data_IF_443983349862
#
_entry.id   IF_443983349862
#
_cell.length_a   1.000
_cell.length_b   1.000
_cell.length_c   1.000
_cell.angle_alpha   90.00
_cell.angle_beta   90.00
_cell.angle_gamma   90.00
#
_symmetry.space_group_name_H-M   'P 1'
#
loop_
_entity.id
_entity.type
_entity.pdbx_description
1 polymer ?
#
# COMPACT_ATOMS: atom_id res chain seq x y z
N UNK A 1 9.70 1.05 13.91
CA UNK A 1 10.14 1.24 12.32
C UNK A 1 8.90 0.44 11.89
N UNK A 2 8.44 0.97 10.89
CA UNK A 2 7.49 0.42 9.51
C UNK A 2 8.42 -0.79 8.87
N UNK A 3 7.07 -2.23 8.75
CA UNK A 3 7.96 -3.13 7.97
C UNK A 3 8.08 -2.55 6.58
N UNK A 4 6.96 -1.46 5.89
CA UNK A 4 7.45 -0.99 4.48
C UNK A 4 8.78 -0.13 4.84
N UNK A 5 9.11 0.54 5.76
CA UNK A 5 10.16 1.00 6.06
C UNK A 5 11.62 0.23 5.88
N UNK A 6 11.51 -0.95 7.21
CA UNK A 6 12.35 -2.01 6.99
C UNK A 6 12.60 -2.75 5.23
N UNK A 7 11.61 -3.01 4.91
CA UNK A 7 11.96 -3.39 3.51
C UNK A 7 12.48 -2.23 2.81
N UNK A 8 12.02 -1.25 2.56
CA UNK A 8 12.77 0.20 1.66
C UNK A 8 14.31 0.31 2.12
N UNK A 9 14.69 0.69 3.46
CA UNK A 9 15.91 0.34 4.01
C UNK A 9 16.91 -0.06 3.35
N UNK A 10 16.53 -1.59 3.59
CA UNK A 10 17.27 -2.95 3.22
C UNK A 10 18.07 -2.45 1.64
N UNK A 11 16.91 -2.28 0.55
CA UNK A 11 16.96 -1.86 -0.62
C UNK A 11 18.07 -0.76 -0.68
N UNK A 12 17.94 0.23 -0.02
CA UNK A 12 18.75 1.39 0.00
C UNK A 12 20.08 0.45 0.45
N UNK A 13 20.36 0.18 1.70
CA UNK A 13 21.47 -0.22 2.10
C UNK A 13 22.40 -1.30 1.33
N UNK A 14 21.62 -1.99 0.53
CA UNK A 14 22.50 -2.98 -0.79
C UNK A 14 22.79 -2.53 -2.38
N UNK A 15 22.15 -1.10 -2.36
CA UNK A 15 22.45 0.02 -3.46
C UNK A 15 23.43 0.75 -3.03
N UNK A 16 23.80 0.86 -1.38
CA UNK A 16 24.65 2.23 -0.96
C UNK A 16 25.98 2.10 -1.51
N UNK A 17 27.26 3.20 -1.38
CA UNK A 17 28.46 2.54 -2.07
C UNK A 17 28.98 1.73 -2.89
N UNK A 18 28.01 1.89 -4.10
CA UNK A 18 28.39 1.33 -5.26
C UNK A 18 27.66 0.33 -5.40
N UNK A 19 26.67 -0.14 -4.23
CA UNK A 19 26.08 -1.77 -4.56
C UNK A 19 27.01 -2.81 -4.13
N UNK A 20 25.68 -3.82 -3.58
CA UNK A 20 26.32 -5.16 -3.80
C UNK A 20 26.48 -5.48 -5.10
N UNK A 21 27.65 -6.53 -5.06
CA UNK A 21 27.91 -6.57 -6.71
C UNK A 21 28.15 -8.20 -6.01
N UNK A 22 28.10 -9.05 -6.96
CA UNK A 22 28.02 -10.65 -7.13
C UNK A 22 29.04 -11.27 -7.72
N UNK A 23 28.70 -12.57 -7.19
CA UNK A 23 30.52 -12.65 -7.19
C UNK A 23 30.67 -13.95 -7.84
N UNK A 24 32.23 -14.57 -7.93
CA UNK A 24 32.53 -15.49 -8.99
C UNK A 24 32.44 -16.91 -8.72
N UNK A 25 32.12 -17.44 -7.40
CA UNK A 25 31.85 -18.12 -6.30
C UNK A 25 31.47 -17.89 -5.21
N UNK A 26 31.19 -18.76 -4.30
CA UNK A 26 30.87 -18.79 -2.99
C UNK A 26 31.46 -18.78 -1.73
N UNK A 27 32.50 -17.36 -2.00
CA UNK A 27 33.69 -17.48 -1.43
C UNK A 27 33.19 -15.63 -1.18
N UNK A 28 33.57 -14.92 0.00
CA UNK A 28 33.49 -13.47 0.30
C UNK A 28 31.78 -13.27 -0.14
N UNK A 29 31.12 -13.91 0.09
CA UNK A 29 29.42 -13.71 -0.17
C UNK A 29 28.99 -12.31 0.40
N UNK A 30 29.26 -12.64 1.75
CA UNK A 30 28.66 -11.28 2.51
C UNK A 30 29.25 -9.99 2.53
N UNK A 31 30.56 -9.76 1.86
CA UNK A 31 31.40 -8.72 1.12
C UNK A 31 30.79 -8.04 -0.04
N UNK A 32 30.75 -6.62 0.16
CA UNK A 32 29.98 -6.28 -0.52
C UNK A 32 31.04 -5.64 -2.46
N UNK A 33 32.26 -6.40 -2.09
CA UNK A 33 33.33 -6.27 -3.83
C UNK A 33 33.84 -7.16 -3.53
N UNK A 34 34.59 -7.93 -2.59
CA UNK A 34 35.31 -8.83 -2.74
C UNK A 34 34.73 -10.02 -3.96
N UNK A 35 35.72 -10.88 -4.19
CA UNK A 35 35.51 -11.93 -5.31
C UNK A 35 34.48 -11.21 -5.89
N UNK A 36 34.10 -10.33 -6.53
CA UNK A 36 33.38 -9.74 -7.36
C UNK A 36 33.46 -10.57 -9.21
N UNK A 37 32.32 -10.91 -9.69
CA UNK A 37 32.51 -11.24 -11.10
C UNK A 37 31.01 -11.35 -11.67
N UNK A 38 30.80 -11.99 -12.13
CA UNK A 38 29.77 -12.27 -13.54
C UNK A 38 29.02 -13.40 -13.20
N UNK A 39 29.45 -14.04 -12.22
CA UNK A 39 29.11 -15.78 -12.30
C UNK A 39 27.42 -16.05 -11.51
N UNK A 40 26.79 -15.13 -10.87
CA UNK A 40 25.38 -14.85 -10.32
C UNK A 40 25.73 -16.08 -8.87
N UNK A 41 26.67 -15.86 -8.48
CA UNK A 41 26.98 -16.13 -7.01
C UNK A 41 26.79 -14.99 -5.62
N UNK A 42 25.60 -15.15 -5.20
CA UNK A 42 24.93 -13.84 -4.23
C UNK A 42 24.90 -14.96 -2.72
N UNK A 43 25.00 -14.14 -1.60
CA UNK A 43 24.50 -14.20 -0.45
C UNK A 43 23.08 -14.26 -0.42
N UNK A 44 22.52 -13.45 -1.09
CA UNK A 44 20.90 -13.34 -1.04
C UNK A 44 20.53 -15.31 -1.48
N UNK A 45 21.26 -16.02 -2.64
CA UNK A 45 20.83 -17.15 -2.88
C UNK A 45 21.53 -18.48 -1.68
N UNK A 46 22.66 -18.27 -1.22
CA UNK A 46 22.59 -18.66 -0.18
C UNK A 46 21.58 -18.75 1.11
N UNK A 47 21.54 -17.36 1.68
CA UNK A 47 20.86 -17.89 2.74
C UNK A 47 19.13 -17.89 2.04
N UNK A 48 18.28 -17.43 1.28
CA UNK A 48 17.68 -18.61 0.49
C UNK A 48 17.62 -19.80 0.73
N UNK A 49 18.43 -20.79 0.65
CA UNK A 49 19.08 -22.43 0.72
C UNK A 49 19.08 -22.68 2.07
N UNK A 50 19.85 -21.65 2.65
CA UNK A 50 19.94 -22.07 4.06
C UNK A 50 18.38 -21.96 5.13
N UNK A 51 17.48 -21.52 4.22
CA UNK A 51 16.15 -21.20 4.95
C UNK A 51 15.71 -22.69 4.57
N UNK A 52 15.87 -23.49 3.66
CA UNK A 52 15.45 -24.89 2.98
C UNK A 52 14.74 -24.08 1.80
N UNK A 53 14.75 -23.30 1.18
CA UNK A 53 13.73 -22.74 0.26
C UNK A 53 15.09 -22.95 -1.15
N UNK A 54 14.16 -22.99 -2.55
CA UNK A 54 15.49 -22.95 -3.40
C UNK A 54 15.63 -21.78 -3.92
N UNK A 55 17.25 -21.53 -3.34
CA UNK A 55 18.03 -20.65 -3.62
C UNK A 55 18.91 -21.17 -4.90
N UNK A 56 19.09 -20.44 -5.79
CA UNK A 56 19.43 -20.44 -7.30
C UNK A 56 21.25 -19.62 -7.73
N UNK A 57 21.59 -20.68 -6.68
CA UNK A 57 23.18 -19.63 -6.78
C UNK A 57 23.46 -20.11 -8.52
N UNK A 58 24.26 -19.10 -9.32
CA UNK A 58 24.72 -19.19 -10.43
C UNK A 58 23.42 -18.78 -11.41
N UNK A 59 22.68 -18.60 -11.19
CA UNK A 59 21.51 -18.28 -11.87
C UNK A 59 21.32 -16.42 -11.59
N UNK A 60 20.36 -15.87 -12.10
CA UNK A 60 19.78 -14.60 -12.46
C UNK A 60 19.14 -14.40 -10.86
N UNK A 61 19.44 -13.69 -10.36
CA UNK A 61 18.83 -13.20 -9.13
C UNK A 61 18.27 -11.65 -8.44
N UNK A 62 17.33 -11.42 -9.89
CA UNK A 62 16.51 -10.48 -9.51
C UNK A 62 15.23 -10.76 -8.31
N UNK A 63 14.55 -11.69 -8.58
CA UNK A 63 13.05 -12.22 -7.91
C UNK A 63 13.59 -12.41 -6.77
N UNK A 64 14.95 -13.39 -6.75
CA UNK A 64 15.40 -13.96 -5.26
C UNK A 64 15.75 -13.18 -4.35
N UNK A 65 16.50 -11.47 -4.81
CA UNK A 65 16.92 -10.59 -4.14
C UNK A 65 15.61 -10.10 -3.94
N UNK A 66 14.34 -10.03 -4.08
CA UNK A 66 12.95 -9.29 -3.63
C UNK A 66 12.39 -10.14 -2.25
N UNK A 67 12.55 -11.48 -2.77
CA UNK A 67 12.18 -12.72 -2.45
C UNK A 67 12.93 -12.63 -0.50
N UNK A 68 14.63 -12.39 -0.76
CA UNK A 68 14.89 -12.24 0.26
C UNK A 68 14.97 -11.01 1.16
N UNK A 69 14.81 -9.72 0.65
CA UNK A 69 14.58 -9.01 1.24
C UNK A 69 12.91 -8.91 1.82
N UNK A 70 11.88 -9.33 1.48
CA UNK A 70 10.66 -9.84 2.05
C UNK A 70 10.51 -11.23 3.05
N UNK A 71 11.50 -11.62 2.95
CA UNK A 71 11.98 -13.03 4.16
C UNK A 71 12.71 -11.86 5.29
N UNK A 72 13.05 -11.10 5.38
CA UNK A 72 14.05 -11.05 6.39
C UNK A 72 13.55 -9.58 7.27
N UNK A 73 12.57 -9.12 6.41
CA UNK A 73 11.38 -8.78 6.56
C UNK A 73 9.94 -8.97 7.63
N UNK A 74 9.43 -9.76 6.78
CA UNK A 74 8.27 -10.23 7.24
C UNK A 74 8.09 -11.62 7.80
N UNK A 75 9.25 -12.60 7.53
CA UNK A 75 9.81 -13.69 7.48
C UNK A 75 8.98 -14.78 6.55
N UNK A 76 9.72 -16.14 6.24
CA UNK A 76 9.45 -17.05 5.10
C UNK A 76 7.52 -16.92 4.26
N UNK A 77 6.68 -17.41 5.67
CA UNK A 77 5.56 -17.69 5.33
C UNK A 77 4.89 -16.61 4.41
N UNK A 78 4.78 -14.83 4.71
CA UNK A 78 4.42 -13.80 4.49
C UNK A 78 5.20 -13.85 2.85
N UNK A 79 6.32 -13.71 2.76
CA UNK A 79 7.29 -13.62 1.29
C UNK A 79 6.72 -14.31 0.69
N UNK A 80 6.14 -16.19 0.89
CA UNK A 80 5.39 -17.14 0.08
C UNK A 80 4.16 -16.31 -0.34
N UNK A 81 3.69 -16.31 0.61
CA UNK A 81 2.07 -15.53 0.15
C UNK A 81 1.97 -14.45 -0.86
N UNK A 82 3.28 -13.60 -0.87
CA UNK A 82 2.98 -12.12 -1.62
C UNK A 82 3.75 -13.01 -3.23
N UNK A 83 5.02 -13.70 -3.21
CA UNK A 83 5.36 -13.83 -4.45
C UNK A 83 5.40 -15.46 -5.03
N UNK A 84 4.65 -16.12 -4.21
CA UNK A 84 4.03 -17.42 -4.39
C UNK A 84 5.16 -18.55 -4.40
N UNK A 85 5.14 -19.90 -4.63
CA UNK A 85 6.85 -20.72 -4.31
C UNK A 85 7.42 -20.87 -5.37
N UNK A 86 7.25 -20.07 -6.68
CA UNK A 86 7.91 -19.93 -7.80
C UNK A 86 9.05 -18.51 -7.79
N UNK A 87 8.70 -18.06 -6.77
CA UNK A 87 9.48 -16.55 -6.64
C UNK A 87 10.48 -16.44 -7.08
N UNK A 88 11.33 -17.56 -7.95
CA UNK A 88 12.89 -17.19 -8.32
C UNK A 88 12.27 -16.93 -9.74
N UNK A 89 10.78 -17.06 -10.16
CA UNK A 89 10.94 -16.71 -11.64
C UNK A 89 9.43 -15.51 -11.90
N UNK A 90 9.98 -14.47 -12.42
CA UNK A 90 9.12 -13.44 -12.80
C UNK A 90 7.99 -13.66 -13.09
N UNK A 91 7.97 -14.85 -13.85
CA UNK A 91 6.30 -15.12 -14.46
C UNK A 91 5.63 -15.80 -13.80
N UNK A 92 6.42 -16.95 -12.71
CA UNK A 92 5.46 -17.37 -11.88
C UNK A 92 5.19 -16.18 -10.66
N UNK A 93 5.97 -15.79 -10.06
CA UNK A 93 5.20 -14.34 -9.49
C UNK A 93 3.92 -13.66 -9.89
N UNK A 94 3.76 -13.00 -11.58
CA UNK A 94 3.01 -12.63 -12.22
C UNK A 94 1.67 -13.66 -12.11
N UNK A 95 2.16 -14.85 -12.43
CA UNK A 95 0.48 -15.75 -12.02
C UNK A 95 0.18 -15.67 -10.65
N UNK A 96 1.16 -16.33 -10.09
CA UNK A 96 0.63 -16.16 -8.71
C UNK A 96 -0.13 -14.46 -8.04
N UNK A 97 0.37 -13.19 -8.39
CA UNK A 97 -0.39 -12.16 -8.20
C UNK A 97 -1.23 -11.85 -8.90
N UNK A 98 -1.27 -12.10 -9.99
CA UNK A 98 -3.15 -12.01 -11.22
C UNK A 98 -4.46 -13.01 -10.12
N UNK A 99 -3.48 -14.57 -9.86
CA UNK A 99 -4.53 -15.50 -9.15
C UNK A 99 -5.21 -14.52 -7.76
N UNK A 100 -4.16 -13.79 -7.04
CA UNK A 100 -4.29 -13.34 -5.77
C UNK A 100 -5.34 -11.90 -5.99
N UNK A 101 -5.18 -11.61 -6.93
CA UNK A 101 -5.63 -10.17 -7.11
C UNK A 101 -5.12 -9.13 -6.74
N UNK A 102 -3.39 -9.59 -6.43
CA UNK A 102 -2.92 -8.53 -6.15
C UNK A 102 -1.96 -7.56 -7.41
N UNK A 103 -2.37 -8.29 -8.74
CA UNK A 103 -2.04 -7.41 -9.57
C UNK A 103 -2.49 -6.69 -10.14
N UNK A 104 -2.23 -5.21 -10.46
CA UNK A 104 -1.96 -3.73 -10.72
C UNK A 104 -1.59 -2.98 -12.34
N UNK A 105 -1.84 -2.50 -12.83
CA UNK A 105 -1.53 -1.34 -13.33
C UNK A 105 -0.84 -0.15 -13.71
N UNK A 106 -1.01 0.18 -11.63
CA UNK A 106 -0.46 1.52 -11.18
C UNK A 106 0.85 1.02 -10.43
N UNK A 107 1.64 2.46 -9.82
CA UNK A 107 2.70 2.07 -9.22
C UNK A 107 1.93 1.98 -7.69
N UNK A 108 2.84 1.18 -6.48
CA UNK A 108 2.68 1.73 -4.83
C UNK A 108 4.11 1.31 -4.18
N UNK A 109 4.00 2.21 -3.40
CA UNK A 109 5.64 2.32 -2.96
C UNK A 109 5.27 0.97 -1.84
N UNK A 110 6.75 0.13 -2.28
CA UNK A 110 6.94 -1.24 -1.35
C UNK A 110 5.99 -2.38 -2.23
N UNK A 111 5.39 -1.94 -3.43
CA UNK A 111 5.19 -3.03 -4.54
C UNK A 111 6.57 -3.36 -5.17
N UNK A 112 5.97 -4.57 -6.22
CA UNK A 112 6.89 -5.00 -7.10
C UNK A 112 6.49 -4.74 -8.17
N UNK A 113 7.16 -4.44 -9.11
CA UNK A 113 7.32 -3.83 -10.48
C UNK A 113 8.10 -5.30 -11.40
N UNK A 114 7.61 -5.37 -12.49
CA UNK A 114 7.48 -6.43 -13.30
C UNK A 114 7.68 -6.46 -14.63
N UNK A 115 8.78 -6.67 -15.49
CA UNK A 115 9.32 -5.68 -16.54
C UNK A 115 9.50 -7.09 -17.71
N UNK A 116 8.92 -6.25 -19.17
CA UNK A 116 9.87 -7.12 -20.21
C UNK A 116 9.11 -8.79 -20.15
N UNK A 117 7.97 -9.17 -20.09
CA UNK A 117 7.39 -9.89 -19.84
C UNK A 117 7.76 -11.25 -19.24
N UNK A 118 7.90 -10.50 -17.60
CA UNK A 118 8.40 -11.11 -16.77
C UNK A 118 9.88 -11.53 -17.11
N UNK A 119 11.12 -10.86 -17.45
CA UNK A 119 12.60 -11.05 -17.97
C UNK A 119 13.10 -10.13 -16.58
N UNK A 120 12.65 -9.51 -15.75
CA UNK A 120 13.15 -8.45 -14.42
C UNK A 120 11.93 -8.33 -13.24
N UNK A 121 12.49 -7.96 -12.65
CA UNK A 121 11.70 -7.97 -11.20
C UNK A 121 12.33 -6.41 -10.15
N UNK A 122 11.87 -5.99 -9.86
CA UNK A 122 12.42 -4.77 -8.85
C UNK A 122 11.08 -4.32 -7.79
N UNK A 123 11.54 -3.42 -6.46
CA UNK A 123 10.67 -3.30 -5.77
C UNK A 123 10.40 -1.70 -6.07
N UNK A 124 9.50 -0.96 -5.84
CA UNK A 124 9.14 0.18 -6.37
C UNK A 124 9.41 1.17 -4.52
N UNK A 125 10.87 2.05 -4.50
CA UNK A 125 11.00 2.98 -2.80
C UNK A 125 10.16 4.43 -3.38
N UNK A 126 10.06 4.71 -4.71
CA UNK A 126 8.47 5.60 -4.59
C UNK A 126 8.69 6.38 -5.91
N UNK A 127 7.65 7.16 -5.96
CA UNK A 127 7.50 7.30 -7.47
C UNK A 127 6.46 9.01 -7.38
N UNK A 128 6.64 9.96 -8.31
CA UNK A 128 5.62 10.75 -8.57
C UNK A 128 4.45 10.62 -9.72
N UNK A 129 4.47 11.98 -10.84
CA UNK A 129 3.33 11.62 -11.59
C UNK A 129 4.14 11.56 -12.62
N UNK A 130 5.46 11.33 -13.04
CA UNK A 130 5.79 11.19 -14.21
C UNK A 130 7.00 10.03 -13.97
N UNK A 131 7.63 9.32 -12.84
CA UNK A 131 8.30 8.22 -13.33
C UNK A 131 8.18 7.48 -11.25
N UNK A 132 8.69 6.30 -11.81
CA UNK A 132 9.03 5.46 -10.55
C UNK A 132 10.61 5.22 -10.18
N UNK A 133 10.86 5.00 -8.83
CA UNK A 133 12.05 4.75 -8.74
C UNK A 133 11.75 4.00 -7.81
N UNK A 134 13.19 3.12 -8.35
CA UNK A 134 13.46 1.17 -8.04
C UNK A 134 14.68 1.04 -7.27
N UNK A 135 14.44 0.18 -6.36
CA UNK A 135 15.54 -0.73 -6.29
C UNK A 135 16.04 -2.04 -6.60
N UNK A 136 16.56 -3.08 -7.20
CA UNK A 136 16.79 -4.05 -8.25
C UNK A 136 18.29 -4.35 -7.76
N UNK A 137 17.79 -6.00 -7.79
CA UNK A 137 19.14 -7.16 -7.69
C UNK A 137 19.33 -7.35 -9.26
N UNK A 138 20.44 -7.89 -9.46
CA UNK A 138 20.82 -8.39 -11.06
C UNK A 138 21.04 -7.23 -11.76
N UNK A 139 21.38 -6.06 -11.52
CA UNK A 139 21.28 -4.76 -12.30
C UNK A 139 22.13 -4.11 -12.76
N UNK A 140 22.54 -3.13 -13.65
CA UNK A 140 23.67 -2.56 -13.60
C UNK A 140 23.04 -0.94 -13.14
N UNK A 141 24.56 0.05 -13.09
CA UNK A 141 24.46 1.26 -13.80
C UNK A 141 23.72 1.80 -14.97
N UNK A 142 23.70 0.98 -15.93
CA UNK A 142 22.83 1.26 -17.95
C UNK A 142 21.50 2.09 -16.86
N UNK A 143 21.23 2.79 -18.46
CA UNK A 143 19.48 3.17 -18.69
C UNK A 143 18.96 2.13 -18.93
N UNK A 144 17.84 2.11 -18.42
CA UNK A 144 16.92 0.99 -19.16
C UNK A 144 16.51 -0.45 -18.46
N UNK A 145 16.27 -1.48 -18.78
CA UNK A 145 15.88 -2.57 -17.81
C UNK A 145 17.60 -3.25 -18.08
N UNK A 146 17.99 -3.74 -16.88
CA UNK A 146 18.79 -4.75 -17.43
C UNK A 146 18.59 -6.08 -16.03
N UNK A 147 18.49 -7.37 -17.08
CA UNK A 147 18.01 -8.38 -16.43
C UNK A 147 18.87 -9.20 -15.89
N UNK A 148 20.33 -8.67 -16.56
CA UNK A 148 21.41 -9.58 -15.70
C UNK A 148 22.84 -8.82 -15.77
N UNK A 149 22.77 -7.78 -14.97
CA UNK A 149 24.04 -6.73 -14.48
C UNK A 149 24.75 -7.13 -13.61
N UNK A 150 24.37 -8.11 -12.70
CA UNK A 150 25.78 -8.13 -11.32
C UNK A 150 25.74 -7.46 -10.65
N UNK A 151 24.47 -6.35 -9.81
CA UNK A 151 24.77 -5.32 -8.89
C UNK A 151 23.47 -5.19 -8.46
N UNK A 152 23.65 -4.43 -7.03
CA UNK A 152 22.49 -4.32 -6.40
C UNK A 152 22.38 -2.84 -7.28
N UNK A 153 21.28 -1.80 -7.81
CA UNK A 153 21.37 -0.44 -7.72
C UNK A 153 19.75 0.15 -7.44
N UNK A 154 19.82 1.29 -7.27
CA UNK A 154 18.45 2.36 -7.45
C UNK A 154 18.93 2.86 -8.88
N UNK A 155 17.42 2.89 -9.69
CA UNK A 155 16.85 3.17 -10.55
C UNK A 155 15.71 4.05 -10.62
N UNK A 156 15.55 4.40 -12.10
CA UNK A 156 14.49 5.36 -12.26
C UNK A 156 13.97 5.05 -13.90
N UNK A 157 12.56 4.67 -14.04
CA UNK A 157 11.96 4.98 -15.17
C UNK A 157 10.43 5.85 -15.46
N UNK A 158 9.99 5.79 -16.42
CA UNK A 158 8.57 6.96 -16.69
C UNK A 158 7.47 5.90 -16.70
N UNK A 159 6.84 5.95 -15.67
CA UNK A 159 5.43 5.53 -15.35
C UNK A 159 4.87 4.74 -16.59
N UNK A 160 5.21 5.66 -17.70
CA UNK A 160 4.52 5.46 -18.88
C UNK A 160 5.96 4.46 -19.99
N UNK A 161 6.59 3.95 -19.14
CA UNK A 161 7.85 3.15 -20.49
C UNK A 161 7.14 1.77 -20.40
N UNK A 162 7.19 1.17 -21.47
CA UNK A 162 6.74 -0.10 -22.41
C UNK A 162 7.08 -1.43 -21.85
N UNK A 163 8.32 -1.01 -21.43
CA UNK A 163 8.88 -2.15 -20.71
C UNK A 163 8.35 -2.77 -19.41
N UNK A 164 7.52 -1.91 -19.10
CA UNK A 164 6.81 -2.23 -17.38
C UNK A 164 5.33 -2.96 -18.01
N UNK A 165 5.54 -3.89 -17.60
CA UNK A 165 4.27 -5.72 -17.35
C UNK A 165 3.12 -5.28 -16.70
N UNK A 166 3.68 -4.63 -15.18
CA UNK A 166 2.81 -4.24 -14.51
C UNK A 166 3.29 -4.20 -12.85
N UNK A 167 2.66 -4.24 -12.05
CA UNK A 167 2.72 -3.96 -10.35
C UNK A 167 2.17 -5.37 -9.58
N UNK A 168 2.73 -5.91 -8.68
CA UNK A 168 2.46 -6.75 -7.69
C UNK A 168 1.82 -5.60 -6.27
N UNK A 169 1.12 -5.42 -6.02
CA UNK A 169 0.70 -4.85 -4.61
C UNK A 169 0.95 -5.55 -3.45
N UNK A 170 1.30 -4.75 -2.61
CA UNK A 170 1.65 -5.58 -0.96
C UNK A 170 0.87 -4.88 -0.15
N UNK A 171 0.15 -5.41 0.38
CA UNK A 171 -0.42 -4.49 1.65
C UNK A 171 0.01 -5.16 2.81
N UNK A 172 0.85 -3.77 2.78
CA UNK A 172 2.52 -3.52 4.27
C UNK A 172 1.17 -3.11 5.55
N UNK A 173 0.14 -2.85 4.66
CA UNK A 173 -0.64 -2.57 6.67
C UNK A 173 -1.11 -3.42 6.96
N UNK A 174 -1.12 -5.03 6.61
CA UNK A 174 -1.59 -6.06 7.02
C UNK A 174 -0.82 -6.65 7.57
N UNK A 175 0.94 -6.22 7.71
CA UNK A 175 1.37 -6.42 8.44
C UNK A 175 2.66 -5.98 9.17
N UNK A 176 2.00 -4.72 9.57
CA UNK A 176 2.48 -3.76 10.86
C UNK A 176 2.21 -4.68 12.30
N UNK A 177 2.84 -4.49 12.48
CA UNK A 177 2.33 -4.44 14.42
C UNK A 177 1.51 -3.49 14.97
N UNK A 178 0.40 -3.48 14.53
CA UNK A 178 -0.92 -2.44 15.27
C UNK A 178 -0.86 -2.43 16.72
N UNK A 179 -0.71 -3.64 17.00
CA UNK A 179 -0.67 -4.34 18.79
C UNK A 179 -0.12 -3.32 19.49
N UNK A 180 1.22 -2.05 18.98
CA UNK A 180 1.77 -1.36 19.56
C UNK A 180 1.34 -0.18 19.50
N UNK A 181 0.26 0.29 18.60
CA UNK A 181 -0.61 1.34 18.01
C UNK A 181 -1.41 2.11 19.15
N UNK A 182 -0.94 2.84 19.96
CA UNK A 182 -1.52 3.49 21.42
C UNK A 182 -1.76 4.95 20.91
N UNK A 183 -3.22 5.28 20.63
CA UNK A 183 -4.36 5.98 20.13
C UNK A 183 -4.13 6.80 21.41
N UNK A 184 -3.52 8.43 21.39
CA UNK A 184 -3.19 9.37 21.82
C UNK A 184 -4.38 10.73 22.17
N UNK A 185 -4.66 10.59 20.61
CA UNK A 185 -5.42 11.82 20.07
C UNK A 185 -5.93 11.75 18.87
N UNK A 186 -6.84 12.80 17.93
CA UNK A 186 -6.95 12.75 16.83
C UNK A 186 -6.30 14.55 16.48
N UNK A 187 -5.81 14.32 15.11
CA UNK A 187 -5.81 15.54 14.04
C UNK A 187 -6.52 15.76 13.21
N UNK A 188 -6.61 16.81 12.87
CA UNK A 188 -7.36 17.15 11.52
C UNK A 188 -6.16 17.64 10.23
N UNK A 189 -6.37 17.14 8.70
CA UNK A 189 -5.79 17.86 7.84
C UNK A 189 -6.48 19.14 7.26
N UNK A 190 -5.05 20.62 7.68
CA UNK A 190 -6.07 21.91 7.18
C UNK A 190 -5.90 22.46 5.71
N UNK A 191 -4.87 21.12 4.69
CA UNK A 191 -4.69 21.18 3.44
C UNK A 191 -5.08 20.27 2.45
N UNK A 192 -5.61 20.50 1.50
CA UNK A 192 -5.89 19.29 0.61
C UNK A 192 -4.09 18.88 -0.18
N UNK A 193 -4.31 17.51 -0.38
CA UNK A 193 -3.29 16.91 -1.12
C UNK A 193 -2.09 16.70 -0.33
N UNK A 194 -2.65 17.01 0.98
CA UNK A 194 -1.39 16.94 2.17
C UNK A 194 -0.92 15.30 2.21
N UNK A 195 0.61 14.97 2.02
CA UNK A 195 1.32 13.86 1.83
C UNK A 195 1.18 13.47 3.27
N UNK A 196 1.09 12.00 3.28
CA UNK A 196 1.23 10.89 4.56
C UNK A 196 3.07 10.17 4.16
N UNK A 197 4.05 10.38 4.63
CA UNK A 197 5.12 10.03 4.53
C UNK A 197 5.43 8.71 5.81
N UNK A 198 6.11 7.99 5.03
CA UNK A 198 6.60 6.73 5.79
C UNK A 198 8.03 7.57 7.33
N UNK A 199 8.76 8.71 6.80
CA UNK A 199 9.59 8.63 7.75
C UNK A 199 9.22 10.62 7.35
N UNK A 200 10.06 11.22 8.46
CA UNK A 200 9.70 12.65 8.30
C UNK A 200 10.83 13.06 6.96
N UNK A 201 10.84 13.38 6.09
CA UNK A 201 11.47 13.53 4.78
C UNK A 201 11.01 12.62 4.00
N UNK A 202 10.73 11.56 4.32
CA UNK A 202 10.96 10.11 3.21
C UNK A 202 9.71 9.98 2.20
N UNK A 203 10.02 8.66 1.53
CA UNK A 203 8.99 8.44 0.46
C UNK A 203 7.26 9.11 0.83
N UNK A 204 6.43 9.44 -0.06
CA UNK A 204 4.94 9.38 0.37
C UNK A 204 3.86 8.34 0.14
N UNK A 205 3.39 7.72 0.97
CA UNK A 205 2.80 6.88 1.20
C UNK A 205 1.48 7.00 0.60
N UNK A 206 0.82 8.34 0.55
CA UNK A 206 -0.30 8.76 -0.17
C UNK A 206 -0.58 9.89 0.56
N UNK A 207 -1.28 10.54 0.17
CA UNK A 207 -2.13 12.04 0.48
C UNK A 207 -3.62 12.06 0.52
N UNK A 208 -3.81 13.08 1.45
CA UNK A 208 -5.64 13.06 2.20
C UNK A 208 -6.27 14.54 1.90
N UNK A 209 -7.17 15.06 2.25
CA UNK A 209 -7.74 15.95 1.93
C UNK A 209 -8.01 16.66 2.93
N UNK A 210 -7.92 17.90 3.13
CA UNK A 210 -8.79 18.87 3.67
C UNK A 210 -9.23 18.35 4.56
N UNK A 211 -10.29 18.46 6.31
CA UNK A 211 -10.90 17.67 6.73
C UNK A 211 -11.07 16.09 7.07
N UNK A 212 -9.96 15.61 6.85
CA UNK A 212 -9.76 14.67 7.01
C UNK A 212 -8.69 14.51 8.31
N UNK A 213 -9.73 13.34 8.97
CA UNK A 213 -9.52 13.06 10.41
C UNK A 213 -8.29 12.13 10.57
N UNK A 214 -7.37 12.11 11.16
CA UNK A 214 -5.91 10.74 11.90
C UNK A 214 -6.01 10.55 12.92
N UNK A 215 -5.70 9.70 13.54
CA UNK A 215 -5.13 9.26 14.46
C UNK A 215 -3.64 9.89 14.78
N UNK A 216 -3.50 10.00 16.27
CA UNK A 216 -1.89 10.25 16.68
C UNK A 216 -2.14 9.19 17.77
N UNK A 217 -0.47 8.50 18.16
CA UNK A 217 0.14 7.96 18.78
C UNK A 217 0.68 8.98 19.87
N UNK A 218 0.51 10.46 19.39
CA UNK A 218 1.51 11.36 20.37
C UNK A 218 3.31 11.44 20.00
N UNK A 219 3.45 10.89 19.43
CA UNK A 219 5.40 11.16 18.43
C UNK A 219 5.47 11.84 17.52
N UNK A 220 6.04 12.25 18.08
CA UNK A 220 6.96 13.70 17.54
C UNK A 220 8.41 13.54 16.61
N UNK A 221 8.58 13.97 15.85
CA UNK A 221 10.29 14.05 15.63
C UNK A 221 10.28 15.25 14.80
N UNK A 222 10.67 16.44 15.49
CA UNK A 222 10.85 17.97 14.77
C UNK A 222 9.36 18.55 14.49
N UNK A 223 9.39 19.08 13.43
CA UNK A 223 8.41 19.17 13.02
C UNK A 223 6.98 18.08 12.09
N UNK A 224 7.29 16.74 12.64
CA UNK A 224 6.51 15.97 11.99
C UNK A 224 5.75 14.98 13.35
N UNK A 225 4.68 14.93 13.21
CA UNK A 225 3.41 13.64 13.65
C UNK A 225 3.11 12.64 13.04
N UNK A 226 3.49 11.41 14.09
CA UNK A 226 3.25 10.20 13.93
C UNK A 226 1.81 9.83 13.82
N UNK A 227 1.45 9.53 13.10
CA UNK A 227 -0.11 9.12 12.39
C UNK A 227 -0.32 7.92 12.21
N UNK A 228 -1.50 7.35 11.89
CA UNK A 228 -2.52 6.41 11.36
C UNK A 228 -3.29 7.23 10.81
N UNK A 229 -3.65 6.41 9.10
CA UNK A 229 -4.67 7.10 8.21
C UNK A 229 -5.58 5.80 7.71
N UNK A 230 -6.35 6.01 7.95
CA UNK A 230 -7.55 5.32 6.99
C UNK A 230 -7.18 4.57 5.70
N UNK A 231 -6.78 3.78 5.40
CA UNK A 231 -6.55 3.76 4.04
C UNK A 231 -5.28 3.38 3.39
N UNK A 232 -3.97 4.37 4.19
CA UNK A 232 -2.66 4.53 3.82
C UNK A 232 -1.87 3.70 5.18
N UNK A 233 -2.46 3.77 5.94
CA UNK A 233 -1.80 3.53 7.10
C UNK A 233 -0.74 3.89 8.08
N UNK A 234 0.39 3.88 8.97
CA UNK A 234 1.06 4.65 9.80
C UNK A 234 2.08 5.20 9.11
N UNK A 235 2.17 6.60 9.81
CA UNK A 235 3.25 7.02 8.65
C UNK A 235 3.67 8.41 9.24
N UNK A 236 4.15 9.77 8.95
CA UNK A 236 4.23 11.04 9.43
C UNK A 236 3.56 12.04 8.52
N UNK A 237 3.03 13.09 9.39
CA UNK A 237 2.52 14.10 8.56
C UNK A 237 3.21 15.82 9.19
N UNK A 238 3.25 16.42 8.20
CA UNK A 238 4.31 17.86 8.76
C UNK A 238 2.86 18.50 9.51
N UNK A 239 3.42 18.71 11.11
CA UNK A 239 2.51 19.30 11.89
C UNK A 239 2.00 20.24 12.04
N UNK A 240 2.84 21.18 11.41
CA UNK A 240 1.73 22.79 10.65
C UNK A 240 0.79 22.60 9.94
N UNK A 241 0.20 21.51 9.25
CA UNK A 241 -1.18 20.99 8.55
C UNK A 241 -1.74 20.44 9.20
N UNK A 242 -1.56 20.20 10.64
CA UNK A 242 -2.42 19.51 11.01
C UNK A 242 -3.24 20.09 12.42
N UNK A 243 -4.29 20.54 12.17
CA UNK A 243 -4.90 21.04 13.42
C UNK A 243 -5.75 20.33 14.97
N UNK A 244 -5.33 20.54 15.83
CA UNK A 244 -5.97 19.68 16.83
C UNK A 244 -7.71 19.39 16.51
N UNK A 245 -8.18 18.37 16.94
CA UNK A 245 -9.62 18.47 16.75
C UNK A 245 -10.21 18.97 17.90
N UNK A 246 -10.73 20.46 18.39
CA UNK A 246 -11.30 20.97 18.94
C UNK A 246 -12.43 20.04 20.16
N UNK A 247 -11.94 19.84 21.14
CA UNK A 247 -12.71 19.42 22.44
C UNK A 247 -13.61 20.03 22.29
N UNK A 248 -14.80 20.62 22.11
CA UNK A 248 -15.95 20.84 22.38
C UNK A 248 -16.69 20.17 23.55
N UNK A 249 -15.83 20.37 24.13
CA UNK A 249 -16.81 20.42 25.59
C UNK A 249 -18.17 20.89 25.69
N UNK A 250 -19.12 20.53 24.96
CA UNK A 250 -20.34 20.91 25.98
C UNK A 250 -21.38 19.84 25.33
N UNK A 251 -22.09 19.51 26.55
CA UNK A 251 -23.14 18.66 26.91
C UNK A 251 -24.19 18.49 25.60
N UNK A 252 -24.13 17.63 24.54
CA UNK A 252 -25.66 16.83 24.65
C UNK A 252 -24.90 15.67 23.74
N UNK A 253 -26.06 14.65 23.75
CA UNK A 253 -25.41 13.25 23.84
C UNK A 253 -25.34 13.33 21.89
N UNK A 254 -24.19 13.33 21.79
CA UNK A 254 -24.12 12.61 19.79
C UNK A 254 -23.43 12.10 19.88
N UNK A 255 -24.46 10.66 19.12
CA UNK A 255 -24.37 9.59 19.00
C UNK A 255 -22.76 9.28 18.02
N UNK A 256 -21.88 8.41 18.45
CA UNK A 256 -20.78 8.70 18.13
C UNK A 256 -20.61 7.83 16.66
N UNK A 257 -20.62 8.11 15.33
CA UNK A 257 -20.83 7.55 14.04
C UNK A 257 -19.82 5.97 14.28
N UNK A 258 -20.49 5.40 13.81
CA UNK A 258 -20.20 4.09 13.64
C UNK A 258 -20.43 3.19 12.38
N UNK A 259 -19.54 2.80 11.70
CA UNK A 259 -20.04 2.36 10.21
C UNK A 259 -20.73 0.99 10.64
N UNK A 260 -20.25 -0.02 11.75
CA UNK A 260 -20.32 -0.80 12.08
C UNK A 260 -21.92 -1.30 12.65
N UNK A 261 -22.36 0.03 12.89
CA UNK A 261 -23.37 -0.09 14.08
C UNK A 261 -24.66 0.13 13.25
N UNK A 262 -25.59 -0.65 13.08
CA UNK A 262 -26.72 -0.61 12.64
C UNK A 262 -27.50 0.54 13.23
N UNK A 263 -27.86 1.50 13.05
CA UNK A 263 -28.82 2.45 13.64
C UNK A 263 -30.34 2.13 13.33
N UNK A 264 -30.98 2.13 12.58
CA UNK A 264 -32.29 1.77 12.29
C UNK A 264 -32.26 0.98 10.88
N UNK A 265 -33.45 0.59 10.90
CA UNK A 265 -33.95 -0.05 9.50
C UNK A 265 -34.93 0.59 8.17
N UNK A 266 -35.02 1.08 7.67
CA UNK A 266 -35.20 1.69 6.50
C UNK A 266 -35.84 1.28 4.96
N UNK A 267 -37.30 1.59 4.36
CA UNK A 267 -37.40 1.54 3.46
C UNK A 267 -36.93 2.55 2.52
N UNK A 268 -36.81 2.41 1.18
CA UNK A 268 -36.53 3.09 0.05
C UNK A 268 -38.09 3.66 -0.47
N UNK A 269 -37.95 4.59 -0.46
CA UNK A 269 -39.12 5.59 -1.03
C UNK A 269 -39.54 5.99 -2.27
N UNK A 270 -38.46 6.02 -2.85
CA UNK A 270 -38.51 6.66 -4.43
C UNK A 270 -38.36 5.36 -5.46
N UNK A 271 -38.93 5.33 -6.67
CA UNK A 271 -39.58 4.40 -7.31
C UNK A 271 -38.05 3.96 -7.86
N UNK A 272 -36.90 4.42 -7.91
CA UNK A 272 -35.67 4.04 -8.09
C UNK A 272 -34.40 4.73 -7.67
N UNK A 273 -33.97 3.98 -6.32
CA UNK A 273 -32.90 4.88 -5.64
C UNK A 273 -30.99 4.43 -5.90
N UNK A 274 -30.57 5.22 -6.37
CA UNK A 274 -29.13 5.02 -7.05
C UNK A 274 -28.15 4.37 -5.39
N UNK A 275 -27.28 3.48 -5.55
CA UNK A 275 -26.66 3.40 -4.68
C UNK A 275 -25.46 3.36 -4.98
N UNK A 276 -24.06 4.59 -4.27
CA UNK A 276 -23.30 5.14 -5.23
C UNK A 276 -22.41 4.88 -3.73
N UNK A 277 -21.02 4.90 -4.49
CA UNK A 277 -19.65 4.54 -3.65
C UNK A 277 -19.36 5.85 -2.41
N UNK A 278 -19.53 7.10 -2.27
CA UNK A 278 -19.74 7.79 -1.67
C UNK A 278 -21.04 8.67 -1.76
N UNK A 279 -21.08 9.58 -0.60
CA UNK A 279 -21.77 10.45 -0.67
C UNK A 279 -21.97 11.67 -1.68
N UNK A 280 -22.75 12.16 -2.73
CA UNK A 280 -23.20 12.62 -3.23
C UNK A 280 -23.70 12.31 -5.28
N UNK A 281 -23.91 12.83 -5.90
CA UNK A 281 -24.36 12.15 -7.57
C UNK A 281 -23.26 12.51 -8.74
N UNK A 282 -22.11 12.89 -7.67
CA UNK A 282 -20.78 12.70 -8.85
C UNK A 282 -20.39 11.36 -8.48
N UNK A 283 -20.52 10.35 -7.40
CA UNK A 283 -20.25 9.25 -7.06
C UNK A 283 -20.53 8.10 -8.10
N UNK A 284 -19.59 7.07 -8.42
CA UNK A 284 -20.41 6.23 -9.49
C UNK A 284 -21.43 5.36 -8.35
N UNK A 285 -22.28 4.54 -8.53
CA UNK A 285 -22.97 3.22 -8.54
C UNK A 285 -22.15 2.29 -8.01
N UNK A 286 -22.38 1.72 -6.64
CA UNK A 286 -22.03 0.46 -6.57
C UNK A 286 -21.91 -0.68 -7.39
N UNK A 287 -20.92 -1.55 -7.65
CA UNK A 287 -21.29 -2.65 -8.57
C UNK A 287 -22.22 -3.85 -8.37
N UNK A 288 -22.33 -4.32 -7.51
CA UNK A 288 -23.35 -5.17 -7.03
C UNK A 288 -24.92 -5.32 -6.94
N UNK A 289 -25.13 -3.35 -6.16
CA UNK A 289 -26.49 -3.16 -6.22
C UNK A 289 -26.51 -1.66 -6.39
N UNK A 290 -26.28 -1.26 -8.02
CA UNK A 290 -26.20 -0.22 -8.76
C UNK A 290 -27.40 0.41 -8.05
N UNK A 291 -28.67 -0.04 -7.84
CA UNK A 291 -29.89 0.49 -7.72
C UNK A 291 -30.99 -0.26 -7.01
N UNK A 292 -31.79 0.59 -6.02
CA UNK A 292 -32.73 -0.16 -5.23
C UNK A 292 -33.75 0.65 -5.87
N UNK A 293 -35.22 -0.48 -5.64
CA UNK A 293 -36.49 -0.36 -6.25
C UNK A 293 -37.56 0.36 -4.90
N UNK A 294 -38.35 1.06 -5.34
CA UNK A 294 -39.36 1.12 -4.13
C UNK A 294 -39.76 -0.07 -2.99
N UNK A 295 -39.57 0.35 -1.55
CA UNK A 295 -40.11 -0.38 -0.94
C UNK A 295 -38.68 -1.70 -0.18
N UNK A 296 -37.86 -1.92 -1.25
CA UNK A 296 -36.56 -2.19 -0.51
C UNK A 296 -36.30 -2.08 1.12
N UNK A 297 -36.27 -2.79 1.82
CA UNK A 297 -35.48 -2.50 3.21
C UNK A 297 -33.70 -2.59 2.69
N UNK A 298 -33.68 -1.68 4.12
CA UNK A 298 -32.20 -1.72 4.35
C UNK A 298 -31.78 -1.15 5.31
N UNK A 299 -30.41 -1.51 5.91
CA UNK A 299 -29.83 -1.08 7.05
C UNK A 299 -29.04 -0.27 7.16
N UNK A 300 -29.73 1.34 7.99
CA UNK A 300 -29.05 2.26 8.06
C UNK A 300 -28.08 2.46 8.93
N UNK A 301 -26.94 2.54 8.38
CA UNK A 301 -25.75 2.23 9.55
C UNK A 301 -25.61 3.40 10.56
N UNK A 302 -25.18 3.78 11.31
CA UNK A 302 -24.47 4.85 12.65
C UNK A 302 -23.62 6.30 11.69
N UNK A 303 -23.92 5.96 10.34
CA UNK A 303 -22.82 7.26 9.56
C UNK A 303 -23.69 7.65 8.55
N UNK A 304 -23.67 8.98 9.07
CA UNK A 304 -24.19 9.37 7.29
C UNK A 304 -23.39 10.64 7.32
N UNK A 305 -22.99 11.26 6.00
CA UNK A 305 -22.42 11.64 5.49
C UNK A 305 -23.28 13.36 4.63
N UNK A 306 -22.58 14.35 4.71
CA UNK A 306 -23.26 15.37 3.64
C UNK A 306 -22.14 15.40 2.67
N UNK A 307 -23.17 15.21 1.36
CA UNK A 307 -22.71 15.97 -0.24
C UNK A 307 -21.65 17.32 -0.26
N UNK A 308 -21.38 17.72 -1.00
CA UNK A 308 -20.78 18.93 -1.60
C UNK A 308 -21.75 20.05 -1.81
N UNK A 309 -23.14 19.62 -2.16
CA UNK A 309 -24.70 20.22 -2.29
C UNK A 309 -25.24 20.49 -0.78
N UNK A 310 -24.61 19.87 0.43
CA UNK A 310 -25.24 19.94 1.87
C UNK A 310 -25.98 18.80 1.81
N UNK A 311 -26.67 18.14 1.06
CA UNK A 311 -27.58 17.08 0.99
C UNK A 311 -27.04 16.24 2.04
N UNK A 312 -27.58 15.09 2.90
CA UNK A 312 -26.94 14.35 3.69
C UNK A 312 -27.64 12.66 2.86
N UNK A 313 -26.49 12.47 3.02
CA UNK A 313 -26.63 10.55 2.83
C UNK A 313 -26.13 9.75 3.83
N UNK A 314 -27.28 8.66 3.72
CA UNK A 314 -26.51 7.27 4.71
C UNK A 314 -25.74 6.52 3.99
N UNK A 315 -25.17 6.38 4.99
CA UNK A 315 -24.45 4.98 4.82
C UNK A 315 -25.13 3.47 5.19
N UNK A 316 -25.21 2.69 4.00
CA UNK A 316 -26.43 1.89 3.98
C UNK A 316 -25.90 0.49 4.51
N UNK A 317 -26.48 -1.07 4.39
CA UNK A 317 -26.35 -2.09 4.38
C UNK A 317 -27.54 -2.97 3.67
N UNK A 318 -26.63 -3.79 2.66
CA UNK A 318 -27.97 -4.20 1.56
C UNK A 318 -27.82 -5.90 1.70
N UNK A 319 -28.38 -6.65 1.96
CA UNK A 319 -28.58 -8.01 2.31
C UNK A 319 -27.51 -8.45 3.01
N UNK A 320 -27.10 -7.90 4.13
CA UNK A 320 -26.29 -8.06 5.14
C UNK A 320 -24.11 -7.37 4.88
N UNK A 321 -24.46 -7.64 3.72
CA UNK A 321 -22.89 -7.78 3.50
C UNK A 321 -22.39 -6.86 2.52
N UNK A 322 -23.26 -5.67 1.84
CA UNK A 322 -22.96 -4.56 0.78
C UNK A 322 -23.05 -3.52 1.28
N UNK A 323 -22.23 -2.63 0.96
CA UNK A 323 -22.65 -1.14 1.29
C UNK A 323 -22.24 -0.15 0.37
N UNK A 324 -22.71 1.17 0.93
CA UNK A 324 -23.07 1.72 -0.13
C UNK A 324 -23.78 3.20 0.49
N UNK A 325 -23.63 4.46 -0.45
CA UNK A 325 -24.56 5.46 0.26
C UNK A 325 -25.75 6.13 -0.71
N UNK A 326 -27.00 6.25 0.02
CA UNK A 326 -28.33 6.57 -0.71
C UNK A 326 -28.48 7.79 0.14
N UNK A 327 -29.18 8.96 -0.85
CA UNK A 327 -29.72 9.63 -0.26
C UNK A 327 -30.45 10.15 0.41
N UNK A 328 -30.31 10.77 1.88
CA UNK A 328 -31.46 10.45 3.34
C UNK A 328 -33.09 10.46 2.83
N UNK A 329 -33.03 11.37 2.02
CA UNK A 329 -34.26 12.21 1.52
C UNK A 329 -35.24 10.87 0.80
N UNK A 330 -34.64 9.85 0.54
CA UNK A 330 -35.55 8.85 0.03
C UNK A 330 -35.59 7.78 0.61
N UNK A 331 -35.41 7.46 2.02
CA UNK A 331 -35.61 6.59 3.35
C UNK A 331 -36.42 7.18 4.11
N UNK A 332 -37.64 6.35 4.56
CA UNK A 332 -38.77 6.03 5.53
C UNK A 332 -38.04 5.24 6.57
N UNK A 333 -37.65 5.32 7.79
CA UNK A 333 -37.68 5.16 8.97
C UNK A 333 -38.77 3.72 9.10
N UNK A 334 -38.61 2.36 9.25
CA UNK A 334 -39.38 1.70 9.46
C UNK A 334 -39.71 1.34 11.26
#
# INVERSE_FOLDING_TARGET
MSKLQEFLNLGDYYASNGGYLEKKSNAYLDDFKKNAGYNNYTKFARDVNSWGQPGCQGQPWCAEYQFWKLVNVLGITKALQIMGGGFYNCVSITNWAKKKGTWHNTPKVGSLVIFRNGSHVADIQSFDSSRIYTNEGNTSSAAGVVANGGAVRNKSYLISDSSIDGYVWIDWETYEDISSWKKTGTRVATVNDLYVREAPNGYVMGSINKGTVVETDGKTNGKWTHVKVDGIGIGWIWTGYLAEKANSESSTITDKQDRSQVLFKGNVAATVLNVRTWAGTEYPNIKKYPKLNQGNEVEIMNYTQKAKDGTSWYYIRIAGKYYGFVSAKYIQKK
#
